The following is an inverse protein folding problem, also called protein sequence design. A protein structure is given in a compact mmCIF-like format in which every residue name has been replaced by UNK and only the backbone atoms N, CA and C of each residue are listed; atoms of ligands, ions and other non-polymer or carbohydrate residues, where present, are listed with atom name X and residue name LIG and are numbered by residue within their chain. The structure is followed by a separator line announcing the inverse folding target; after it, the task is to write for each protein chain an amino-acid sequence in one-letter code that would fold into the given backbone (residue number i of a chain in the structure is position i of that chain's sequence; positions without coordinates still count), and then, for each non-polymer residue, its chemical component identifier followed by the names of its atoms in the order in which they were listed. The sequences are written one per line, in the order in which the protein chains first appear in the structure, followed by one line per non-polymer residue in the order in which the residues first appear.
data_IF_684776621880
#
_entry.id   IF_684776621880
#
_cell.length_a   1.000
_cell.length_b   1.000
_cell.length_c   1.000
_cell.angle_alpha   90.00
_cell.angle_beta   90.00
_cell.angle_gamma   90.00
#
_symmetry.space_group_name_H-M   'P 1'
#
loop_
_entity.id
_entity.type
_entity.pdbx_description
1 polymer ?
#
# COMPACT_ATOMS: atom_id res chain seq x y z
N UNK A 1 25.55 -0.25 -0.71
CA UNK A 1 24.72 0.32 -1.71
C UNK A 1 24.31 -0.85 -2.32
N UNK A 2 23.32 -1.07 -3.37
CA UNK A 2 22.92 -1.72 -4.07
C UNK A 2 23.36 -1.68 -5.33
N UNK A 3 23.08 -3.05 -6.19
CA UNK A 3 23.52 -2.60 -7.83
C UNK A 3 22.34 -2.15 -8.68
N UNK A 4 22.63 -0.93 -9.51
CA UNK A 4 21.67 -0.78 -10.30
C UNK A 4 21.43 -2.23 -11.55
N UNK A 5 20.32 -2.16 -12.14
CA UNK A 5 20.09 -2.79 -13.24
C UNK A 5 18.93 -2.95 -13.99
N UNK A 6 18.97 -3.09 -15.11
CA UNK A 6 18.51 -2.86 -16.30
C UNK A 6 17.28 -4.14 -16.57
N UNK A 7 15.91 -3.87 -17.19
CA UNK A 7 14.99 -5.22 -17.39
C UNK A 7 14.34 -4.33 -18.62
N UNK A 8 14.52 -4.83 -19.91
CA UNK A 8 14.00 -4.98 -20.66
C UNK A 8 12.93 -6.17 -20.92
N UNK A 9 11.63 -5.30 -21.31
CA UNK A 9 10.90 -6.77 -21.81
C UNK A 9 11.33 -6.68 -23.17
N UNK A 10 11.90 -8.05 -23.62
CA UNK A 10 12.26 -8.53 -25.22
C UNK A 10 10.87 -9.53 -26.10
N UNK A 11 9.81 -9.70 -24.92
CA UNK A 11 9.25 -10.88 -26.05
C UNK A 11 7.65 -10.44 -25.14
N UNK A 12 6.57 -11.14 -25.41
CA UNK A 12 5.19 -11.07 -24.97
C UNK A 12 5.59 -11.27 -23.04
N UNK A 13 4.98 -10.17 -22.46
CA UNK A 13 5.56 -10.23 -20.53
C UNK A 13 4.86 -10.94 -19.84
N UNK A 14 5.12 -12.00 -19.13
CA UNK A 14 4.59 -12.52 -18.38
C UNK A 14 4.76 -12.13 -17.40
N UNK A 15 3.31 -11.42 -16.42
CA UNK A 15 3.30 -10.55 -15.55
C UNK A 15 3.41 -11.12 -13.95
N UNK A 16 4.51 -11.08 -13.65
CA UNK A 16 4.86 -12.04 -12.30
C UNK A 16 6.01 -11.38 -11.60
N UNK A 17 6.21 -11.58 -10.61
CA UNK A 17 7.18 -10.99 -9.60
C UNK A 17 8.50 -12.33 -9.68
N UNK A 18 9.81 -11.53 -9.21
CA UNK A 18 10.32 -12.63 -9.59
C UNK A 18 11.66 -12.26 -8.47
N UNK A 19 12.29 -13.11 -7.73
CA UNK A 19 12.88 -12.92 -7.20
C UNK A 19 14.62 -13.54 -7.68
N UNK A 20 15.65 -13.11 -8.18
CA UNK A 20 16.82 -13.36 -8.19
C UNK A 20 17.88 -13.55 -7.17
N UNK A 21 18.58 -14.55 -6.86
CA UNK A 21 19.47 -15.41 -5.60
C UNK A 21 20.24 -15.29 -5.82
N UNK A 22 21.46 -14.58 -5.09
CA UNK A 22 23.15 -15.11 -5.78
C UNK A 22 23.28 -16.13 -4.49
N UNK A 23 24.05 -17.68 -4.88
CA UNK A 23 24.52 -18.81 -3.77
C UNK A 23 26.09 -18.39 -4.03
N UNK A 24 26.29 -19.15 -3.50
CA UNK A 24 28.10 -19.35 -2.67
C UNK A 24 28.72 -19.71 -3.68
N UNK A 25 28.36 -20.62 -5.06
CA UNK A 25 29.34 -20.79 -5.81
C UNK A 25 28.73 -21.65 -7.47
N UNK A 26 29.35 -21.43 -7.94
CA UNK A 26 28.76 -21.85 -9.67
C UNK A 26 28.41 -23.34 -9.28
N UNK A 27 27.57 -23.41 -10.21
CA UNK A 27 26.24 -24.77 -9.19
C UNK A 27 24.75 -24.66 -8.61
N UNK A 28 25.15 -23.28 -8.01
CA UNK A 28 23.82 -23.18 -7.31
C UNK A 28 22.41 -23.28 -8.14
N UNK A 29 22.88 -23.01 -9.03
CA UNK A 29 21.60 -22.91 -10.45
C UNK A 29 22.55 -23.17 -12.10
N UNK A 30 21.52 -23.80 -12.58
CA UNK A 30 21.50 -24.04 -13.61
C UNK A 30 20.90 -22.95 -14.85
N UNK A 31 21.39 -22.41 -15.97
CA UNK A 31 20.67 -21.86 -16.86
C UNK A 31 20.18 -22.72 -17.88
N UNK A 32 19.05 -22.72 -18.89
CA UNK A 32 18.48 -23.30 -19.80
C UNK A 32 19.55 -22.76 -21.09
N UNK A 33 19.38 -24.33 -22.18
CA UNK A 33 19.79 -23.84 -23.49
C UNK A 33 18.65 -23.30 -24.42
N UNK A 34 19.03 -22.02 -25.08
CA UNK A 34 17.69 -20.76 -25.66
C UNK A 34 18.19 -20.58 -27.01
N UNK A 35 17.52 -20.25 -27.83
CA UNK A 35 17.60 -19.63 -29.10
C UNK A 35 17.68 -17.61 -28.80
N UNK A 36 18.08 -16.72 -28.16
CA UNK A 36 17.64 -15.64 -27.67
C UNK A 36 17.96 -14.02 -28.61
N UNK A 37 17.68 -13.24 -29.11
CA UNK A 37 17.24 -11.85 -29.92
C UNK A 37 18.64 -11.66 -29.08
N UNK A 38 19.99 -11.11 -29.46
CA UNK A 38 21.10 -10.76 -28.79
C UNK A 38 21.02 -9.02 -29.43
N UNK A 39 20.51 -8.75 -30.18
CA UNK A 39 20.23 -7.75 -30.86
C UNK A 39 19.46 -7.72 -32.18
N UNK A 40 18.87 -6.26 -32.47
CA UNK A 40 17.44 -6.76 -33.45
C UNK A 40 18.12 -7.64 -34.70
N UNK A 41 17.28 -8.49 -35.21
CA UNK A 41 17.42 -9.78 -36.22
C UNK A 41 18.87 -10.37 -35.69
N UNK A 42 19.48 -10.40 -34.40
CA UNK A 42 20.84 -11.45 -34.83
C UNK A 42 20.36 -12.23 -33.71
N UNK A 43 19.73 -13.81 -33.86
CA UNK A 43 19.70 -14.58 -32.91
C UNK A 43 20.80 -15.59 -32.52
N UNK A 44 20.72 -15.52 -31.60
CA UNK A 44 21.88 -16.55 -30.81
C UNK A 44 21.35 -17.78 -30.15
N UNK A 45 22.54 -19.07 -30.58
CA UNK A 45 21.56 -19.93 -29.39
C UNK A 45 22.91 -19.88 -28.26
N UNK A 46 22.53 -19.42 -26.84
CA UNK A 46 23.01 -19.87 -26.07
C UNK A 46 23.29 -21.11 -25.06
N UNK A 47 23.90 -21.83 -24.83
CA UNK A 47 24.30 -23.10 -24.43
C UNK A 47 23.87 -23.01 -22.56
N UNK A 48 23.51 -24.47 -22.12
CA UNK A 48 22.73 -24.23 -21.02
C UNK A 48 24.62 -24.56 -19.83
N UNK A 49 24.45 -23.95 -19.19
CA UNK A 49 25.75 -24.00 -18.09
C UNK A 49 25.32 -23.78 -16.54
N UNK A 50 26.37 -24.25 -15.64
CA UNK A 50 25.90 -24.22 -14.46
C UNK A 50 26.26 -22.80 -13.80
N UNK A 51 25.63 -21.80 -13.03
CA UNK A 51 25.76 -20.70 -12.92
C UNK A 51 25.73 -20.43 -11.15
N UNK A 52 25.82 -19.34 -10.37
CA UNK A 52 25.64 -19.00 -8.96
C UNK A 52 24.39 -18.43 -9.04
N UNK A 53 23.89 -18.46 -9.19
CA UNK A 53 22.13 -18.14 -9.16
C UNK A 53 21.20 -18.15 -9.35
N UNK A 54 20.25 -18.63 -8.85
CA UNK A 54 18.69 -19.07 -9.15
C UNK A 54 17.60 -18.08 -9.39
N UNK A 55 16.97 -18.18 -10.03
CA UNK A 55 15.52 -16.81 -10.44
C UNK A 55 14.51 -17.61 -9.87
N UNK A 56 13.68 -16.98 -8.69
CA UNK A 56 12.28 -18.04 -8.77
C UNK A 56 11.19 -16.73 -8.69
N UNK A 57 9.60 -17.01 -8.78
CA UNK A 57 8.50 -16.74 -8.87
C UNK A 57 8.64 -16.13 -7.26
N UNK A 58 8.05 -15.12 -6.84
CA UNK A 58 8.19 -14.66 -5.84
C UNK A 58 7.10 -15.19 -4.89
N UNK A 59 6.04 -15.08 -5.24
CA UNK A 59 4.25 -16.01 -5.24
C UNK A 59 4.25 -17.40 -4.98
N UNK A 60 4.94 -18.12 -6.36
CA UNK A 60 4.55 -19.68 -5.71
C UNK A 60 6.20 -20.29 -5.53
N UNK A 61 7.08 -19.93 -5.67
CA UNK A 61 8.05 -20.11 -5.02
C UNK A 61 9.30 -20.77 -5.64
N UNK A 62 8.38 -21.47 -7.00
CA UNK A 62 9.08 -22.29 -8.13
C UNK A 62 9.75 -21.50 -8.86
N UNK A 63 11.27 -22.73 -9.83
CA UNK A 63 11.94 -21.73 -10.31
C UNK A 63 11.72 -21.18 -11.61
N UNK A 64 12.15 -20.04 -12.26
CA UNK A 64 12.24 -19.83 -12.87
C UNK A 64 13.51 -20.20 -14.14
N UNK A 65 12.69 -20.55 -15.28
CA UNK A 65 14.24 -20.79 -16.36
C UNK A 65 14.49 -19.74 -17.22
N UNK A 66 15.75 -19.20 -17.31
CA UNK A 66 16.52 -18.51 -17.53
C UNK A 66 17.69 -19.11 -18.70
N UNK A 67 18.13 -18.47 -20.09
CA UNK A 67 19.35 -18.43 -20.74
C UNK A 67 19.99 -17.46 -19.74
N UNK A 68 21.24 -17.62 -19.92
CA UNK A 68 22.36 -16.92 -19.66
C UNK A 68 23.69 -16.64 -20.45
N UNK A 69 24.45 -15.28 -20.41
CA UNK A 69 24.81 -14.90 -21.88
C UNK A 69 25.86 -14.32 -20.98
N UNK A 70 27.26 -15.31 -20.62
CA UNK A 70 28.25 -15.09 -19.71
C UNK A 70 29.18 -13.86 -20.81
N UNK A 71 29.43 -12.55 -20.50
CA UNK A 71 29.94 -11.73 -21.39
C UNK A 71 31.24 -11.53 -20.87
N UNK A 72 31.27 -11.61 -19.26
CA UNK A 72 32.62 -11.26 -18.61
C UNK A 72 33.31 -12.39 -18.45
N UNK A 73 33.97 -13.25 -19.31
CA UNK A 73 34.31 -14.54 -19.26
C UNK A 73 35.61 -14.43 -20.37
N UNK A 74 36.95 -14.83 -20.64
CA UNK A 74 37.91 -14.49 -21.49
C UNK A 74 37.71 -15.22 -22.60
N UNK A 75 36.94 -16.28 -22.30
CA UNK A 75 36.40 -17.61 -23.62
C UNK A 75 34.91 -16.46 -24.29
N UNK A 76 34.88 -15.67 -23.78
CA UNK A 76 33.44 -14.82 -24.72
C UNK A 76 33.84 -14.29 -26.08
N UNK A 77 33.07 -14.50 -26.57
CA UNK A 77 32.81 -14.20 -28.42
C UNK A 77 33.16 -13.23 -28.51
N UNK A 78 32.31 -11.86 -27.44
CA UNK A 78 32.69 -10.36 -27.59
C UNK A 78 33.68 -10.13 -27.02
N UNK A 79 34.98 -10.45 -27.63
CA UNK A 79 36.32 -9.51 -27.09
C UNK A 79 36.09 -8.08 -26.39
N UNK A 80 35.57 -7.39 -26.91
CA UNK A 80 35.27 -5.91 -26.15
C UNK A 80 34.79 -6.11 -24.36
N UNK A 81 34.43 -7.16 -24.55
CA UNK A 81 34.19 -7.63 -22.99
C UNK A 81 34.82 -8.47 -22.40
N UNK A 82 35.75 -8.86 -23.02
CA UNK A 82 37.14 -9.70 -22.60
C UNK A 82 37.59 -9.21 -21.28
N UNK A 83 37.39 -9.48 -19.93
CA UNK A 83 37.69 -8.60 -18.54
C UNK A 83 39.43 -8.45 -18.77
N UNK A 84 39.71 -9.51 -19.79
CA UNK A 84 41.70 -9.38 -19.37
C UNK A 84 42.27 -8.75 -20.33
N UNK A 85 41.57 -7.53 -21.81
CA UNK A 85 42.32 -7.19 -22.44
C UNK A 85 42.43 -5.67 -21.70
N UNK A 86 42.13 -5.08 -20.72
CA UNK A 86 42.38 -3.83 -20.00
C UNK A 86 41.74 -3.73 -18.64
N UNK A 87 42.49 -4.94 -17.55
CA UNK A 87 41.28 -5.18 -16.00
C UNK A 87 41.63 -3.66 -15.64
N UNK A 88 40.28 -3.78 -14.83
CA UNK A 88 40.68 -2.13 -13.97
C UNK A 88 41.27 -2.37 -12.47
N UNK A 89 42.09 -1.96 -11.89
CA UNK A 89 43.23 -1.86 -10.42
C UNK A 89 42.52 -3.37 -9.65
N UNK A 90 40.96 -2.93 -9.52
CA UNK A 90 40.25 -3.70 -8.55
C UNK A 90 39.85 -5.12 -8.64
N UNK A 91 39.76 -5.01 -10.32
CA UNK A 91 39.06 -6.59 -10.71
C UNK A 91 40.23 -7.53 -10.42
N UNK A 92 38.69 -8.45 -9.64
CA UNK A 92 38.77 -10.49 -9.71
C UNK A 92 38.27 -10.74 -10.87
N UNK A 93 39.08 -11.37 -11.71
CA UNK A 93 38.48 -12.35 -12.81
C UNK A 93 37.44 -13.59 -12.20
N UNK A 94 36.27 -13.38 -12.37
CA UNK A 94 35.25 -14.47 -11.68
C UNK A 94 35.10 -15.72 -12.81
N UNK A 95 34.75 -16.77 -12.07
CA UNK A 95 34.24 -18.36 -12.94
C UNK A 95 33.61 -17.79 -13.77
N UNK A 96 33.50 -18.95 -14.97
CA UNK A 96 32.59 -18.56 -15.54
C UNK A 96 31.04 -19.28 -15.03
N UNK A 97 30.15 -19.00 -15.44
CA UNK A 97 28.96 -18.85 -14.98
C UNK A 97 28.46 -18.13 -13.68
N UNK A 98 29.20 -17.39 -13.07
CA UNK A 98 29.28 -16.39 -12.26
C UNK A 98 28.93 -14.97 -12.61
N UNK A 99 27.69 -14.83 -12.30
CA UNK A 99 27.16 -13.54 -12.33
C UNK A 99 27.81 -12.18 -12.15
N UNK A 100 28.37 -11.50 -13.05
CA UNK A 100 29.55 -10.41 -13.35
C UNK A 100 29.05 -9.16 -13.73
N UNK A 101 29.08 -7.81 -13.30
CA UNK A 101 29.53 -6.96 -14.27
C UNK A 101 30.73 -6.01 -14.27
N UNK A 102 31.79 -5.57 -15.58
CA UNK A 102 32.81 -4.76 -15.38
C UNK A 102 32.60 -3.53 -16.29
N UNK A 103 33.46 -2.76 -14.88
CA UNK A 103 33.50 -1.04 -15.60
C UNK A 103 35.05 -1.54 -16.84
N UNK A 104 34.73 -1.45 -17.66
CA UNK A 104 35.46 -1.41 -18.47
C UNK A 104 36.11 0.08 -19.09
N UNK A 105 37.14 0.95 -19.47
CA UNK A 105 37.60 1.52 -20.39
C UNK A 105 36.77 2.04 -21.89
N UNK A 106 36.00 0.74 -22.39
CA UNK A 106 35.50 1.09 -23.79
C UNK A 106 33.93 1.16 -23.48
N UNK A 107 33.52 1.08 -22.14
CA UNK A 107 32.16 1.01 -21.97
C UNK A 107 31.49 -0.04 -20.77
N UNK A 108 30.33 -0.56 -20.66
CA UNK A 108 29.47 -1.39 -19.82
C UNK A 108 30.04 -2.59 -20.04
N UNK A 109 30.17 -3.28 -19.70
CA UNK A 109 30.17 -4.83 -20.19
C UNK A 109 29.30 -5.81 -18.56
N UNK A 110 28.17 -5.94 -19.12
CA UNK A 110 27.69 -6.97 -17.88
C UNK A 110 26.94 -8.07 -18.47
N UNK A 111 26.94 -9.50 -18.02
CA UNK A 111 26.23 -10.59 -18.39
C UNK A 111 24.86 -10.40 -18.44
N UNK A 112 24.40 -10.96 -19.32
CA UNK A 112 22.89 -10.77 -19.72
C UNK A 112 22.17 -12.13 -19.06
N UNK A 113 21.34 -11.57 -18.40
CA UNK A 113 19.89 -13.05 -18.41
C UNK A 113 18.87 -12.76 -18.92
N UNK A 114 18.63 -14.28 -19.47
CA UNK A 114 16.81 -13.78 -20.36
C UNK A 114 16.03 -14.77 -19.57
N UNK A 115 15.01 -14.35 -19.42
CA UNK A 115 13.60 -14.99 -18.49
C UNK A 115 13.39 -15.83 -19.57
N UNK A 116 13.25 -17.31 -19.57
CA UNK A 116 12.54 -18.21 -20.25
C UNK A 116 11.63 -18.71 -20.11
N UNK A 117 9.75 -18.69 -20.62
CA UNK A 117 8.56 -18.75 -19.79
C UNK A 117 8.14 -19.21 -20.81
N UNK A 118 6.54 -19.57 -20.56
CA UNK A 118 5.60 -20.35 -21.45
C UNK A 118 4.53 -19.36 -21.53
N UNK A 119 4.30 -18.96 -22.23
CA UNK A 119 3.27 -17.55 -22.46
C UNK A 119 2.01 -18.18 -23.76
N UNK A 120 0.84 -18.32 -23.24
CA UNK A 120 -0.16 -18.76 -23.47
C UNK A 120 -0.13 -20.31 -24.17
N UNK A 121 -0.10 -20.11 -25.46
CA UNK A 121 0.28 -21.42 -26.17
C UNK A 121 1.83 -22.12 -26.65
N UNK A 122 2.76 -20.96 -26.16
CA UNK A 122 4.13 -20.78 -26.66
C UNK A 122 4.89 -20.69 -25.70
N UNK A 123 5.67 -22.40 -25.53
CA UNK A 123 6.52 -22.43 -24.74
C UNK A 123 7.74 -22.35 -24.78
N UNK A 124 8.75 -22.25 -23.68
CA UNK A 124 9.67 -21.58 -23.46
C UNK A 124 10.43 -19.97 -24.42
N UNK A 125 8.94 -19.44 -24.48
CA UNK A 125 9.14 -17.82 -25.18
C UNK A 125 10.36 -16.75 -24.12
N UNK A 126 10.99 -15.74 -24.82
CA UNK A 126 12.00 -15.34 -24.27
C UNK A 126 11.48 -13.87 -23.86
N UNK A 127 11.05 -13.54 -22.34
CA UNK A 127 10.03 -12.33 -22.05
C UNK A 127 11.12 -11.08 -21.30
N UNK A 128 12.24 -11.12 -20.46
CA UNK A 128 12.52 -10.72 -20.06
C UNK A 128 14.27 -10.46 -20.17
N UNK A 129 14.97 -9.61 -21.01
CA UNK A 129 16.21 -9.66 -20.62
C UNK A 129 16.94 -8.55 -19.40
N UNK A 130 17.65 -9.00 -18.44
CA UNK A 130 17.78 -8.69 -16.99
C UNK A 130 19.38 -8.43 -17.17
N UNK A 131 19.71 -7.56 -17.14
CA UNK A 131 21.39 -6.99 -17.19
C UNK A 131 22.07 -6.18 -15.55
N UNK A 132 22.79 -6.44 -15.29
CA UNK A 132 23.49 -5.55 -14.26
C UNK A 132 24.35 -3.95 -14.79
N UNK A 133 24.28 -3.00 -14.22
CA UNK A 133 24.60 -1.84 -14.75
C UNK A 133 26.32 -1.73 -13.58
N UNK A 134 27.36 -1.38 -14.37
CA UNK A 134 28.43 -0.90 -13.73
C UNK A 134 28.11 0.04 -12.54
N UNK A 135 28.61 -0.41 -11.06
CA UNK A 135 28.77 0.56 -10.07
C UNK A 135 28.90 1.89 -10.11
N UNK A 136 28.26 3.17 -9.80
CA UNK A 136 28.78 4.45 -10.12
C UNK A 136 29.17 4.97 -8.67
N UNK A 137 30.64 5.31 -8.09
CA UNK A 137 30.43 6.18 -7.27
C UNK A 137 31.79 6.91 -7.43
N UNK A 138 31.88 8.19 -6.39
CA UNK A 138 32.88 9.01 -6.41
C UNK A 138 33.32 9.61 -7.61
N UNK A 139 31.77 9.66 -8.77
CA UNK A 139 32.65 10.21 -10.25
C UNK A 139 33.28 9.19 -11.16
N UNK A 140 33.22 7.92 -10.58
CA UNK A 140 33.31 6.93 -11.59
C UNK A 140 33.20 5.75 -11.71
N UNK A 141 33.08 4.57 -12.64
CA UNK A 141 32.28 3.55 -12.56
C UNK A 141 33.16 2.37 -12.13
N UNK A 142 32.87 1.52 -11.18
CA UNK A 142 33.86 0.71 -10.04
C UNK A 142 33.21 -0.96 -10.55
N UNK A 143 33.96 -1.65 -11.12
CA UNK A 143 33.54 -2.98 -10.91
C UNK A 143 33.42 -3.61 -9.92
N UNK A 144 32.09 -4.33 -9.58
CA UNK A 144 31.60 -4.82 -8.12
C UNK A 144 30.77 -6.07 -8.28
N UNK A 145 30.94 -7.26 -8.11
CA UNK A 145 30.07 -8.26 -8.33
C UNK A 145 29.41 -8.49 -7.00
N UNK A 146 28.28 -9.03 -7.70
CA UNK A 146 27.45 -9.82 -6.54
C UNK A 146 27.48 -10.73 -5.72
N UNK A 147 27.68 -10.80 -4.10
CA UNK A 147 27.63 -11.66 -3.40
C UNK A 147 27.03 -12.65 -2.77
N UNK A 148 27.74 -13.90 -2.55
CA UNK A 148 26.36 -14.74 -2.35
C UNK A 148 25.29 -14.19 -0.60
N UNK A 149 24.50 -14.42 -0.87
CA UNK A 149 23.34 -13.71 -0.25
C UNK A 149 22.19 -12.50 -0.67
N UNK A 150 22.97 -11.83 -1.66
CA UNK A 150 23.13 -10.76 -2.18
C UNK A 150 21.56 -11.46 -3.06
N UNK A 151 20.76 -10.50 -3.23
CA UNK A 151 18.73 -10.95 -4.18
C UNK A 151 18.35 -9.50 -4.52
N UNK A 152 18.30 -9.89 -6.04
CA UNK A 152 17.64 -8.63 -6.65
C UNK A 152 16.11 -9.00 -7.06
N UNK A 153 15.17 -8.40 -6.46
CA UNK A 153 13.70 -8.32 -6.70
C UNK A 153 13.45 -7.11 -7.94
N UNK A 154 12.62 -8.07 -8.72
CA UNK A 154 11.95 -7.57 -9.80
C UNK A 154 10.20 -7.49 -9.39
N UNK A 155 10.05 -6.12 -9.65
CA UNK A 155 8.74 -6.33 -9.24
C UNK A 155 8.06 -6.11 -11.17
N UNK A 156 7.05 -6.54 -11.57
CA UNK A 156 6.05 -6.16 -12.39
C UNK A 156 4.98 -5.44 -12.71
N UNK A 157 4.34 -4.34 -13.47
CA UNK A 157 3.25 -3.95 -12.96
C UNK A 157 2.28 -4.67 -13.55
N UNK A 158 1.40 -5.18 -12.69
CA UNK A 158 0.20 -5.65 -12.62
C UNK A 158 -0.97 -4.79 -13.41
N UNK A 159 -1.57 -5.01 -14.84
CA UNK A 159 -2.59 -4.43 -15.03
C UNK A 159 -4.07 -4.71 -14.41
N UNK A 160 -4.77 -3.99 -13.76
CA UNK A 160 -6.15 -4.27 -13.38
C UNK A 160 -6.93 -5.17 -14.98
N UNK A 161 -7.42 -6.37 -14.48
CA UNK A 161 -7.77 -7.31 -15.36
C UNK A 161 -9.07 -7.34 -15.53
N UNK A 162 -10.10 -7.37 -16.45
CA UNK A 162 -11.55 -7.96 -16.01
C UNK A 162 -11.32 -9.14 -15.28
N UNK A 163 -12.00 -9.52 -14.15
CA UNK A 163 -11.98 -10.52 -13.44
C UNK A 163 -10.63 -10.50 -12.21
N UNK A 164 -9.86 -9.55 -11.48
CA UNK A 164 -9.54 -9.29 -10.55
C UNK A 164 -10.94 -9.03 -9.56
N UNK A 165 -10.70 -10.09 -8.38
CA UNK A 165 -11.77 -9.46 -7.14
C UNK A 165 -10.99 -9.20 -6.13
N UNK A 166 -11.17 -8.05 -5.46
CA UNK A 166 -11.14 -8.00 -4.11
C UNK A 166 -12.28 -8.21 -3.28
N UNK A 167 -11.59 -9.56 -2.30
CA UNK A 167 -12.44 -10.06 -1.51
C UNK A 167 -11.92 -9.23 -0.09
N UNK A 168 -13.27 -8.76 0.62
CA UNK A 168 -13.02 -8.15 2.40
C UNK A 168 -13.96 -9.82 2.72
N UNK A 169 -13.53 -10.11 3.99
CA UNK A 169 -14.20 -10.59 4.79
C UNK A 169 -14.33 -9.44 5.99
N UNK A 170 -15.54 -9.38 6.71
CA UNK A 170 -16.19 -8.91 7.61
C UNK A 170 -16.27 -9.52 8.51
N UNK A 171 -15.27 -9.96 9.72
CA UNK A 171 -15.41 -11.17 10.70
C UNK A 171 -16.04 -10.20 12.24
N UNK A 172 -16.20 -10.55 13.37
CA UNK A 172 -16.37 -9.88 14.82
C UNK A 172 -15.11 -9.33 15.05
N UNK A 173 -13.87 -10.18 14.47
CA UNK A 173 -12.97 -9.43 14.87
C UNK A 173 -12.31 -7.84 14.17
N UNK A 174 -13.19 -7.26 12.79
CA UNK A 174 -13.02 -6.61 12.01
C UNK A 174 -14.11 -5.60 11.89
N UNK A 175 -14.90 -6.17 13.20
CA UNK A 175 -16.62 -5.48 13.29
C UNK A 175 -16.33 -4.17 14.30
N UNK A 176 -16.80 -2.81 14.10
CA UNK A 176 -16.61 -1.54 15.36
C UNK A 176 -17.15 -1.90 16.34
N UNK A 177 -16.27 -2.11 17.54
CA UNK A 177 -16.47 -2.39 18.96
C UNK A 177 -15.87 -1.40 19.14
N UNK A 178 -16.93 -1.20 20.56
CA UNK A 178 -16.55 0.40 21.46
C UNK A 178 -15.29 -0.37 22.50
N UNK A 179 -14.30 0.60 22.27
CA UNK A 179 -12.72 0.07 23.51
C UNK A 179 -13.57 1.07 24.02
N UNK A 180 -13.41 0.87 25.56
CA UNK A 180 -13.51 1.37 26.82
C UNK A 180 -11.85 2.23 27.16
N UNK A 181 -10.86 1.55 26.67
CA UNK A 181 -9.24 2.41 26.66
C UNK A 181 -10.07 3.94 25.67
N UNK A 182 -10.29 3.80 24.95
CA UNK A 182 -10.84 4.84 24.15
C UNK A 182 -11.94 5.72 24.31
N UNK A 183 -12.76 4.92 24.43
CA UNK A 183 -13.92 5.79 24.64
C UNK A 183 -14.05 7.05 25.57
N UNK A 184 -13.31 7.47 26.52
CA UNK A 184 -12.81 8.71 26.81
C UNK A 184 -12.60 9.51 25.79
N UNK A 185 -11.50 9.54 24.61
CA UNK A 185 -11.15 10.00 23.45
C UNK A 185 -11.97 10.12 22.47
N UNK A 186 -13.37 9.33 22.35
CA UNK A 186 -14.04 9.01 21.86
C UNK A 186 -14.99 10.08 21.34
N UNK A 187 -15.50 10.33 22.84
CA UNK A 187 -16.35 11.49 23.51
C UNK A 187 -16.11 12.86 23.03
N UNK A 188 -14.20 13.00 23.04
CA UNK A 188 -13.76 13.99 23.06
C UNK A 188 -14.32 14.65 21.40
N UNK A 189 -15.04 13.39 20.48
CA UNK A 189 -15.09 14.30 18.79
C UNK A 189 -16.64 14.39 19.32
N UNK A 190 -17.43 14.16 20.36
CA UNK A 190 -19.04 14.92 19.88
C UNK A 190 -19.09 16.24 20.30
N UNK A 191 -19.87 16.59 19.07
CA UNK A 191 -20.08 17.88 18.54
C UNK A 191 -21.45 18.31 18.66
N UNK A 192 -21.85 19.52 18.84
CA UNK A 192 -23.09 20.07 18.72
C UNK A 192 -23.82 20.95 17.92
N UNK A 193 -24.36 20.47 16.73
CA UNK A 193 -24.37 21.40 15.59
C UNK A 193 -25.82 21.70 15.21
N UNK A 194 -26.29 22.72 14.47
CA UNK A 194 -25.07 24.05 15.09
C UNK A 194 -25.00 25.25 16.15
N UNK A 195 -23.66 25.15 16.23
CA UNK A 195 -23.20 26.11 17.46
C UNK A 195 -22.57 27.01 17.30
N UNK A 196 -22.88 28.61 17.09
CA UNK A 196 -24.40 28.89 17.96
C UNK A 196 -25.44 28.37 17.13
N UNK A 197 -26.48 27.72 17.53
CA UNK A 197 -28.18 27.91 17.00
C UNK A 197 -28.40 29.49 16.30
N UNK A 198 -28.68 29.77 15.35
CA UNK A 198 -29.07 30.83 14.53
C UNK A 198 -30.47 31.00 13.68
N UNK A 199 -31.56 31.47 14.58
CA UNK A 199 -32.58 31.31 14.26
C UNK A 199 -33.47 29.95 13.63
N UNK A 200 -32.75 29.43 12.96
CA UNK A 200 -32.97 28.42 12.08
C UNK A 200 -31.84 27.30 11.42
N UNK A 201 -31.96 26.27 11.46
CA UNK A 201 -30.59 25.36 11.08
C UNK A 201 -31.24 25.08 9.26
N UNK A 202 -29.86 24.26 8.61
CA UNK A 202 -30.26 23.67 7.37
C UNK A 202 -30.34 22.45 7.16
N UNK A 203 -30.49 21.95 8.75
CA UNK A 203 -30.60 20.78 8.95
C UNK A 203 -32.41 20.60 9.13
N UNK A 204 -33.06 21.32 9.29
CA UNK A 204 -34.44 21.47 9.53
C UNK A 204 -35.62 21.21 8.62
N UNK A 205 -36.08 20.34 8.60
CA UNK A 205 -37.06 20.62 7.19
C UNK A 205 -38.35 21.57 7.00
N UNK A 206 -38.12 21.89 6.14
CA UNK A 206 -38.67 22.91 5.38
C UNK A 206 -40.14 23.33 5.57
N UNK A 207 -41.35 24.06 6.25
CA UNK A 207 -42.22 24.09 6.45
C UNK A 207 -43.45 23.40 5.25
N UNK A 208 -43.89 23.09 5.58
CA UNK A 208 -44.88 22.46 4.18
C UNK A 208 -46.52 23.17 4.58
N UNK A 209 -47.41 23.04 3.04
CA UNK A 209 -48.71 22.98 3.22
C UNK A 209 -49.64 22.62 4.11
N UNK A 210 -48.94 21.47 4.61
CA UNK A 210 -49.27 20.44 5.56
C UNK A 210 -48.73 20.56 7.30
N UNK A 211 -47.64 21.17 7.33
CA UNK A 211 -47.20 21.71 8.29
C UNK A 211 -46.30 22.60 8.89
N UNK A 212 -47.53 23.88 9.29
CA UNK A 212 -47.32 25.24 9.84
C UNK A 212 -46.23 24.93 10.56
N UNK A 213 -45.36 24.31 11.58
CA UNK A 213 -44.40 24.21 12.47
C UNK A 213 -43.08 23.76 12.01
N UNK A 214 -42.30 24.72 12.51
CA UNK A 214 -40.80 24.64 11.71
C UNK A 214 -40.16 23.64 13.02
N UNK A 215 -39.79 22.66 13.19
CA UNK A 215 -39.20 21.89 13.77
C UNK A 215 -37.74 21.92 13.74
N UNK A 216 -37.37 22.71 14.83
CA UNK A 216 -36.20 22.95 15.34
C UNK A 216 -35.23 21.57 15.31
N UNK A 217 -34.42 21.70 15.17
CA UNK A 217 -33.12 21.04 15.43
C UNK A 217 -32.03 21.10 16.02
N UNK A 218 -31.39 20.21 16.80
CA UNK A 218 -29.82 20.54 17.58
C UNK A 218 -29.46 19.06 17.59
N UNK A 219 -28.15 18.88 16.68
CA UNK A 219 -27.42 17.52 16.36
C UNK A 219 -26.45 17.37 17.53
N UNK A 220 -26.62 16.52 18.26
CA UNK A 220 -25.69 15.95 19.35
C UNK A 220 -24.98 14.64 18.29
N UNK A 221 -23.58 15.41 17.36
CA UNK A 221 -22.80 14.36 16.29
C UNK A 221 -22.31 13.14 17.03
N UNK A 222 -21.33 12.19 16.79
CA UNK A 222 -20.64 11.07 17.60
C UNK A 222 -20.95 11.02 18.75
N UNK A 223 -22.12 10.81 19.10
CA UNK A 223 -22.50 10.16 20.79
C UNK A 223 -22.45 8.59 20.72
N UNK A 224 -21.90 8.50 21.58
CA UNK A 224 -21.98 6.32 21.78
C UNK A 224 -23.52 6.39 22.47
N UNK A 225 -23.92 4.78 21.85
CA UNK A 225 -24.75 4.42 22.51
C UNK A 225 -24.70 2.72 22.85
N UNK A 226 -24.96 2.50 24.43
CA UNK A 226 -26.25 3.65 25.59
C UNK A 226 -25.28 4.92 26.13
N UNK A 227 -25.87 6.05 26.22
CA UNK A 227 -25.74 6.77 26.86
C UNK A 227 -26.99 7.74 27.68
N UNK A 228 -26.51 8.67 28.20
CA UNK A 228 -27.20 9.97 28.62
C UNK A 228 -26.77 11.07 28.24
N UNK A 229 -27.96 11.91 27.95
CA UNK A 229 -27.81 13.31 27.60
C UNK A 229 -28.08 14.39 28.43
N UNK A 230 -27.65 14.93 29.09
CA UNK A 230 -27.85 16.05 30.41
C UNK A 230 -28.06 17.33 29.76
N UNK A 231 -28.98 18.07 29.50
CA UNK A 231 -29.46 19.82 29.40
C UNK A 231 -29.54 20.58 29.89
N UNK A 232 -28.39 21.62 30.85
CA UNK A 232 -28.72 22.65 31.68
C UNK A 232 -29.09 24.03 31.30
N UNK A 233 -29.66 25.02 31.75
CA UNK A 233 -29.10 26.36 31.58
C UNK A 233 -27.62 26.40 32.28
N UNK A 234 -27.30 27.71 31.64
CA UNK A 234 -25.70 28.67 32.62
C UNK A 234 -26.17 28.53 33.95
N UNK A 235 -26.92 28.63 34.75
CA UNK A 235 -27.56 28.07 36.61
C UNK A 235 -27.09 27.44 36.85
N UNK A 236 -26.80 25.90 36.01
CA UNK A 236 -27.20 24.83 36.10
C UNK A 236 -28.58 24.04 36.63
N UNK A 237 -29.38 24.47 36.22
CA UNK A 237 -31.05 24.09 35.47
C UNK A 237 -31.09 23.11 34.76
N UNK A 238 -31.45 22.19 35.08
CA UNK A 238 -32.12 20.45 34.43
C UNK A 238 -33.00 20.87 32.87
N UNK A 239 -32.99 21.26 32.41
CA UNK A 239 -33.75 21.18 30.92
C UNK A 239 -34.93 19.95 30.24
N UNK A 240 -33.50 19.14 30.35
CA UNK A 240 -33.95 17.81 29.45
C UNK A 240 -32.76 16.89 29.92
N UNK A 241 -33.20 15.82 30.31
CA UNK A 241 -32.36 14.37 30.28
C UNK A 241 -33.31 13.59 29.67
N UNK A 242 -32.41 12.79 28.49
CA UNK A 242 -32.68 11.78 27.27
C UNK A 242 -31.45 10.68 27.89
N UNK A 243 -32.41 9.68 27.54
CA UNK A 243 -31.46 8.21 27.98
C UNK A 243 -31.30 7.50 26.51
N UNK A 244 -30.08 7.53 25.15
CA UNK A 244 -30.16 7.47 23.88
C UNK A 244 -29.61 5.98 23.82
N UNK A 245 -30.60 5.57 23.24
CA UNK A 245 -30.18 3.82 22.89
C UNK A 245 -29.76 3.85 21.40
N UNK A 246 -29.45 2.64 21.30
CA UNK A 246 -29.22 2.43 19.54
C UNK A 246 -30.33 2.82 18.26
N UNK A 247 -31.03 2.40 18.91
CA UNK A 247 -32.76 2.79 18.17
C UNK A 247 -32.64 4.66 17.87
N UNK A 248 -31.89 5.19 18.75
CA UNK A 248 -32.48 6.90 18.63
C UNK A 248 -31.12 7.54 17.77
N UNK A 249 -29.96 6.99 17.27
CA UNK A 249 -29.36 7.34 16.12
C UNK A 249 -29.59 7.29 15.33
N UNK A 250 -28.72 7.85 14.07
CA UNK A 250 -28.93 7.73 12.77
C UNK A 250 -28.31 6.37 12.24
N UNK A 251 -27.14 6.09 13.22
CA UNK A 251 -26.17 4.81 12.65
C UNK A 251 -26.38 3.67 14.07
N UNK A 252 -25.76 2.72 13.84
CA UNK A 252 -25.54 1.41 14.86
C UNK A 252 -24.24 1.45 15.88
N UNK A 253 -23.15 2.21 15.28
CA UNK A 253 -21.90 2.55 15.91
C UNK A 253 -21.91 3.91 16.64
N UNK A 254 -22.24 4.25 16.78
CA UNK A 254 -22.43 5.66 17.07
C UNK A 254 -22.62 6.86 16.04
N UNK A 255 -23.21 7.99 15.96
CA UNK A 255 -24.24 8.60 15.14
C UNK A 255 -24.43 9.67 16.03
N UNK A 256 -25.79 10.13 15.36
CA UNK A 256 -26.45 11.74 15.41
C UNK A 256 -27.57 11.12 16.43
N UNK A 257 -27.26 12.12 17.61
CA UNK A 257 -28.73 12.19 18.26
C UNK A 257 -29.46 13.61 17.73
N UNK A 258 -30.28 13.53 17.41
CA UNK A 258 -31.24 14.83 16.86
C UNK A 258 -32.30 15.27 18.11
N UNK A 259 -32.05 16.30 18.73
CA UNK A 259 -33.07 17.27 19.82
C UNK A 259 -33.56 18.25 18.97
N UNK A 260 -34.86 18.44 19.55
CA UNK A 260 -35.63 18.92 18.80
C UNK A 260 -36.10 20.40 19.38
N UNK A 261 -35.07 20.62 20.74
CA UNK A 261 -34.61 21.57 21.50
C UNK A 261 -36.11 22.61 22.16
N UNK A 262 -36.81 21.12 23.04
CA UNK A 262 -37.88 20.85 23.78
C UNK A 262 -37.16 20.68 24.57
N UNK A 263 -37.81 21.46 26.41
CA UNK A 263 -37.79 21.43 27.63
C UNK A 263 -38.46 20.08 28.27
N UNK A 264 -38.33 19.59 28.61
CA UNK A 264 -39.46 18.55 29.78
C UNK A 264 -40.65 18.52 29.63
N UNK A 265 -40.96 19.86 29.64
CA UNK A 265 -42.78 20.68 29.93
C UNK A 265 -42.55 20.75 28.67
N UNK A 266 -41.90 19.94 26.73
CA UNK A 266 -42.93 20.30 25.47
C UNK A 266 -42.59 21.99 25.34
N UNK A 267 -41.73 22.88 25.99
CA UNK A 267 -41.27 24.24 25.72
C UNK A 267 -40.18 24.15 25.48
N UNK A 268 -40.42 25.48 23.90
CA UNK A 268 -39.15 25.54 23.38
C UNK A 268 -38.02 26.22 24.19
N UNK A 269 -36.85 25.95 23.98
CA UNK A 269 -36.02 26.49 25.17
C UNK A 269 -35.77 27.99 24.35
N UNK A 270 -35.36 29.40 25.20
CA UNK A 270 -35.31 30.70 25.09
C UNK A 270 -33.83 30.70 24.37
N UNK A 271 -33.42 32.19 23.89
CA UNK A 271 -32.00 32.53 23.79
C UNK A 271 -31.02 32.55 24.69
N UNK A 272 -29.38 31.87 24.92
CA UNK A 272 -29.00 31.67 25.87
C UNK A 272 -27.34 30.76 25.62
N UNK A 273 -26.86 31.05 26.55
CA UNK A 273 -25.93 29.61 26.46
C UNK A 273 -26.16 28.28 27.28
N UNK A 274 -26.26 27.64 27.44
CA UNK A 274 -26.55 25.67 27.78
C UNK A 274 -25.24 24.91 27.89
N UNK A 275 -25.45 24.59 29.15
CA UNK A 275 -24.40 23.13 29.26
C UNK A 275 -24.96 22.33 28.92
N UNK A 276 -24.24 20.86 28.24
CA UNK A 276 -24.53 19.40 28.25
C UNK A 276 -23.98 18.70 28.93
N UNK A 277 -24.16 17.77 29.01
CA UNK A 277 -23.59 16.45 30.15
C UNK A 277 -23.93 15.24 29.13
N UNK A 278 -22.77 14.14 28.34
CA UNK A 278 -22.94 13.04 28.46
C UNK A 278 -22.01 12.21 29.11
N UNK A 279 -23.05 11.19 29.66
CA UNK A 279 -22.36 10.10 30.69
C UNK A 279 -22.52 8.58 29.94
N UNK A 280 -21.61 7.85 29.39
CA UNK A 280 -22.02 6.36 29.34
C UNK A 280 -22.02 5.47 30.88
N UNK A 281 -22.65 4.37 30.36
CA UNK A 281 -22.90 3.40 31.78
C UNK A 281 -21.23 2.14 31.81
N UNK A 282 -20.46 2.99 31.18
CA UNK A 282 -18.93 2.23 31.25
C UNK A 282 -18.81 3.58 32.24
N UNK A 283 -18.96 4.37 32.78
CA UNK A 283 -18.21 5.68 33.25
C UNK A 283 -17.45 6.97 32.90
N UNK A 284 -17.64 6.87 31.00
CA UNK A 284 -16.75 7.55 30.74
C UNK A 284 -17.77 8.98 30.48
N UNK A 285 -17.53 10.18 30.77
CA UNK A 285 -18.18 11.85 30.72
C UNK A 285 -17.57 12.45 29.81
N UNK A 286 -18.68 13.50 29.23
CA UNK A 286 -17.75 14.84 28.65
C UNK A 286 -19.18 15.61 28.82
N UNK A 287 -18.30 17.03 29.27
CA UNK A 287 -19.73 18.12 29.61
C UNK A 287 -18.96 19.30 27.93
N UNK A 288 -20.19 19.89 27.69
CA UNK A 288 -19.75 21.37 26.86
C UNK A 288 -20.79 22.20 26.63
N UNK A 289 -20.87 23.06 26.03
CA UNK A 289 -21.56 24.19 25.86
C UNK A 289 -22.00 24.37 24.32
N UNK A 290 -22.63 25.09 24.69
CA UNK A 290 -23.90 25.57 23.04
C UNK A 290 -24.65 27.17 23.45
N UNK A 291 -24.67 27.47 22.64
CA UNK A 291 -25.24 29.03 22.17
C UNK A 291 -26.58 28.60 21.40
N UNK A 292 -27.73 29.52 21.80
CA UNK A 292 -29.11 29.71 21.08
C UNK A 292 -29.02 30.99 21.04
N UNK A 293 -29.23 31.53 19.66
CA UNK A 293 -29.81 33.48 19.24
C UNK A 293 -30.52 33.13 18.02
N UNK A 294 -31.71 34.03 18.53
CA UNK A 294 -32.92 33.68 18.05
C UNK A 294 -33.07 35.46 17.75
#
# INVERSE_FOLDING_TARGET
TPHDYEIVVQGPPVVRDYELVIGDAVGFGASTSATVETFPGNFRELPSMSTNFIIRDTQTKEPVKYAFQDLNNPASPQQRCNPTFFPPASYEQVESGQLSAVAGFSGRCSDVIYLIEDYREQKGVVTYRISMNAFFSEGGLLTRHPKPGDTLSVYTNKPFIDGNRFQFIMDQDNLPQINSDTLRSDLDDVLVIPNPYKVSSVFEPQVTSTNFQQNRELHFTGVPAPSTLRIFTASGTLIRKIDITQSNLTSEYGGTYIWNMLTRDNLEISYGVYLYHISTPEGAEKTGKFAVIK
#
